data_IF_163044233799
#
_entry.id   IF_163044233799
#
_cell.length_a   1.000
_cell.length_b   1.000
_cell.length_c   1.000
_cell.angle_alpha   90.00
_cell.angle_beta   90.00
_cell.angle_gamma   90.00
#
_symmetry.space_group_name_H-M   'P 1'
#
loop_
_entity.id
_entity.type
_entity.pdbx_description
1 polymer ?
#
# COMPACT_ATOMS: atom_id res chain seq x y z
N UNK A 1 21.48 3.66 -31.16
CA UNK A 1 20.15 5.12 -30.29
C UNK A 1 21.59 5.59 -29.94
N UNK A 2 21.27 7.34 -30.52
CA UNK A 2 22.01 8.14 -29.66
C UNK A 2 21.51 8.57 -28.20
N UNK A 3 22.25 9.53 -27.38
CA UNK A 3 21.49 10.11 -26.29
C UNK A 3 20.35 10.55 -26.22
N UNK A 4 20.23 11.33 -27.01
CA UNK A 4 18.95 12.22 -27.42
C UNK A 4 18.00 11.11 -27.44
N UNK A 5 17.88 10.11 -28.81
CA UNK A 5 17.14 9.24 -29.17
C UNK A 5 16.48 8.38 -27.50
N UNK A 6 17.62 7.87 -26.99
CA UNK A 6 17.81 7.20 -25.44
C UNK A 6 16.61 8.17 -24.82
N UNK A 7 17.10 9.35 -24.38
CA UNK A 7 16.15 10.65 -23.97
C UNK A 7 14.54 10.65 -24.42
N UNK A 8 14.62 10.83 -25.10
CA UNK A 8 13.27 11.19 -26.13
C UNK A 8 12.42 9.45 -26.05
N UNK A 9 12.85 7.93 -25.81
CA UNK A 9 12.84 6.77 -25.91
C UNK A 9 11.71 7.28 -24.56
N UNK A 10 12.73 7.32 -23.05
CA UNK A 10 12.71 7.38 -21.99
C UNK A 10 11.27 8.10 -22.05
N UNK A 11 11.72 9.40 -21.81
CA UNK A 11 10.48 10.05 -21.79
C UNK A 11 8.85 9.84 -22.55
N UNK A 12 8.85 9.55 -23.66
CA UNK A 12 7.87 8.89 -24.37
C UNK A 12 7.11 8.02 -24.13
N UNK A 13 7.72 6.37 -23.30
CA UNK A 13 7.87 6.03 -22.44
C UNK A 13 6.97 6.01 -20.67
N UNK A 14 7.60 6.56 -20.44
CA UNK A 14 7.31 7.45 -19.33
C UNK A 14 6.00 8.45 -19.18
N UNK A 15 5.61 9.27 -20.31
CA UNK A 15 4.78 9.31 -20.12
C UNK A 15 3.34 9.27 -20.41
N UNK A 16 3.45 7.50 -21.26
CA UNK A 16 2.37 6.72 -21.49
C UNK A 16 2.00 6.09 -20.02
N UNK A 17 2.86 6.13 -18.47
CA UNK A 17 2.68 5.77 -17.41
C UNK A 17 2.08 6.65 -16.62
N UNK A 18 1.70 8.11 -17.38
CA UNK A 18 1.47 9.34 -16.60
C UNK A 18 2.04 9.78 -15.38
N UNK A 19 3.89 9.54 -16.36
CA UNK A 19 4.61 9.97 -15.45
C UNK A 19 4.92 11.27 -16.30
N UNK A 20 6.05 12.73 -15.67
CA UNK A 20 6.61 13.26 -16.65
C UNK A 20 8.40 13.55 -16.29
N UNK A 21 8.67 13.33 -17.62
CA UNK A 21 10.16 13.56 -17.68
C UNK A 21 10.50 14.06 -18.26
N UNK A 22 11.11 15.57 -17.86
CA UNK A 22 11.84 16.70 -18.13
C UNK A 22 13.49 17.02 -18.32
N UNK A 23 14.07 17.25 -19.07
CA UNK A 23 15.62 17.42 -19.11
C UNK A 23 15.94 18.10 -17.90
N UNK A 24 17.23 18.10 -17.22
CA UNK A 24 17.66 18.29 -15.66
C UNK A 24 18.77 19.27 -16.21
N UNK A 25 19.62 19.26 -14.98
CA UNK A 25 20.97 19.88 -15.70
C UNK A 25 21.96 19.45 -16.25
N UNK A 26 22.59 20.05 -16.80
CA UNK A 26 23.65 19.59 -18.27
C UNK A 26 24.71 18.95 -16.83
N UNK A 27 25.21 17.54 -17.83
CA UNK A 27 26.12 17.39 -16.67
C UNK A 27 27.38 17.19 -17.46
N UNK A 28 28.59 16.89 -16.46
CA UNK A 28 29.43 17.08 -17.02
C UNK A 28 30.67 16.12 -18.21
N UNK A 29 29.53 15.30 -18.80
CA UNK A 29 29.89 13.84 -19.43
C UNK A 29 28.87 14.35 -20.82
N UNK A 30 29.20 14.20 -21.66
CA UNK A 30 28.47 14.35 -23.32
C UNK A 30 28.01 13.04 -23.38
N UNK A 31 28.25 11.83 -22.99
CA UNK A 31 27.21 10.49 -22.79
C UNK A 31 26.35 10.26 -21.93
N UNK A 32 26.11 11.32 -20.98
CA UNK A 32 25.29 11.60 -20.18
C UNK A 32 23.98 12.08 -20.16
N UNK A 33 22.25 12.14 -19.81
CA UNK A 33 21.67 12.79 -19.60
C UNK A 33 20.65 12.53 -18.40
N UNK A 34 20.09 13.54 -17.65
CA UNK A 34 19.34 13.66 -16.79
C UNK A 34 18.41 14.24 -17.27
N UNK A 35 17.17 12.72 -16.68
CA UNK A 35 15.90 13.59 -16.47
C UNK A 35 15.29 13.70 -15.13
N UNK A 36 14.90 14.57 -14.88
CA UNK A 36 14.20 15.28 -13.88
C UNK A 36 12.46 14.12 -13.76
N UNK A 37 12.03 13.40 -12.81
CA UNK A 37 10.58 12.85 -13.28
C UNK A 37 10.19 13.38 -11.97
N UNK A 38 8.89 13.79 -12.03
CA UNK A 38 7.56 13.84 -11.71
C UNK A 38 6.42 12.69 -12.47
N UNK A 39 5.10 13.16 -11.06
CA UNK A 39 4.14 12.51 -11.22
C UNK A 39 3.39 14.21 -11.89
N UNK A 40 2.30 13.80 -12.83
CA UNK A 40 1.69 14.21 -13.92
C UNK A 40 0.53 15.52 -12.77
N UNK A 41 0.19 15.27 -12.00
CA UNK A 41 -0.52 15.75 -11.20
C UNK A 41 0.14 15.56 -9.61
N UNK A 42 1.64 15.67 -9.24
CA UNK A 42 1.68 14.81 -7.70
C UNK A 42 3.36 15.49 -7.26
N UNK A 43 4.04 15.25 -6.65
CA UNK A 43 5.73 15.10 -6.05
C UNK A 43 6.63 14.86 -7.23
N UNK A 44 7.56 15.41 -7.16
CA UNK A 44 8.90 15.25 -7.90
C UNK A 44 9.42 14.11 -7.02
N UNK A 45 9.50 13.08 -7.91
CA UNK A 45 9.93 11.95 -7.57
C UNK A 45 11.18 11.44 -7.27
N UNK A 46 12.31 12.39 -7.91
CA UNK A 46 13.86 12.99 -8.24
C UNK A 46 14.73 13.08 -9.89
N UNK A 47 15.52 12.54 -9.46
CA UNK A 47 15.90 12.10 -11.04
C UNK A 47 16.40 10.89 -11.52
N UNK A 48 16.53 10.26 -12.75
CA UNK A 48 16.78 9.45 -13.46
C UNK A 48 18.26 10.04 -14.17
N UNK A 49 19.02 9.02 -14.41
CA UNK A 49 20.51 9.37 -15.32
C UNK A 49 20.80 8.04 -16.45
N UNK A 50 20.76 8.85 -17.81
CA UNK A 50 20.75 7.31 -18.78
C UNK A 50 22.34 8.14 -19.14
N UNK A 51 23.21 6.76 -19.38
CA UNK A 51 24.32 6.71 -20.00
C UNK A 51 24.14 6.10 -21.72
N UNK A 52 24.66 6.68 -22.74
CA UNK A 52 24.77 5.91 -23.60
C UNK A 52 26.89 5.72 -23.57
N UNK A 53 26.96 4.01 -23.41
CA UNK A 53 28.37 4.01 -23.71
C UNK A 53 28.80 2.47 -24.85
N UNK A 54 30.44 1.95 -24.62
CA UNK A 54 30.49 1.42 -25.27
C UNK A 54 30.23 -0.40 -25.15
N UNK A 55 29.14 -0.10 -23.81
CA UNK A 55 28.73 -1.02 -23.62
C UNK A 55 27.28 -1.78 -23.96
N UNK A 56 26.82 -0.56 -24.63
CA UNK A 56 25.23 -0.11 -24.75
C UNK A 56 24.23 1.12 -23.93
N UNK A 57 23.35 1.38 -23.50
CA UNK A 57 22.83 1.92 -22.70
C UNK A 57 22.38 1.65 -21.37
N UNK A 58 22.46 2.83 -20.61
CA UNK A 58 22.70 1.77 -19.26
C UNK A 58 21.76 3.14 -18.02
N UNK A 59 20.76 2.97 -17.35
CA UNK A 59 20.15 3.33 -16.62
C UNK A 59 20.54 3.68 -15.08
N UNK A 60 20.68 4.57 -14.36
CA UNK A 60 20.86 5.15 -13.26
C UNK A 60 19.88 5.08 -12.74
N UNK A 61 19.25 5.15 -11.51
CA UNK A 61 17.27 5.43 -11.38
C UNK A 61 18.08 5.41 -9.52
N UNK A 62 19.45 6.31 -8.56
CA UNK A 62 20.19 6.73 -7.86
C UNK A 62 19.76 7.75 -7.07
N UNK A 63 19.14 8.84 -7.51
CA UNK A 63 18.78 10.21 -7.24
C UNK A 63 16.90 10.27 -7.19
N UNK A 64 16.74 9.11 -7.24
CA UNK A 64 14.91 8.62 -7.14
C UNK A 64 14.39 8.85 -5.48
N UNK A 65 14.93 9.69 -4.68
CA UNK A 65 14.81 9.69 -3.68
C UNK A 65 13.05 9.08 -2.91
N UNK A 66 11.93 9.88 -3.68
CA UNK A 66 10.47 10.18 -3.06
C UNK A 66 9.87 9.16 -4.35
N UNK A 67 10.64 7.91 -4.38
CA UNK A 67 9.83 7.26 -5.98
C UNK A 67 9.34 5.81 -5.72
N UNK A 68 7.61 5.95 -5.63
CA UNK A 68 7.30 4.11 -4.91
C UNK A 68 7.48 3.67 -5.76
N UNK A 69 7.57 2.53 -4.90
CA UNK A 69 8.20 0.79 -5.91
C UNK A 69 7.74 0.62 -7.03
N UNK A 70 5.95 0.62 -7.31
CA UNK A 70 5.07 0.73 -8.19
C UNK A 70 6.21 1.78 -9.78
N UNK A 71 5.91 2.88 -9.01
CA UNK A 71 6.69 4.14 -10.19
C UNK A 71 7.84 3.93 -10.85
N UNK A 72 9.09 2.68 -9.74
CA UNK A 72 10.36 2.55 -10.18
C UNK A 72 10.04 1.26 -10.78
N UNK A 73 9.26 0.58 -10.77
CA UNK A 73 8.81 -0.92 -11.64
C UNK A 73 8.31 -0.49 -13.08
N UNK A 74 7.56 1.04 -12.91
CA UNK A 74 7.06 1.64 -14.71
C UNK A 74 8.62 1.45 -14.79
N UNK A 75 9.14 2.74 -14.38
CA UNK A 75 10.71 3.29 -15.14
C UNK A 75 11.47 2.23 -15.51
N UNK A 76 11.32 0.86 -14.54
CA UNK A 76 12.27 -0.02 -15.56
C UNK A 76 11.74 -0.89 -16.22
N UNK A 77 10.38 -0.91 -16.81
CA UNK A 77 9.79 -1.86 -17.41
C UNK A 77 9.72 -0.87 -19.10
N UNK A 78 9.69 0.12 -19.03
CA UNK A 78 10.14 1.39 -20.22
C UNK A 78 11.54 1.30 -20.56
N UNK A 79 12.22 1.13 -19.26
CA UNK A 79 13.79 0.73 -19.67
C UNK A 79 14.22 -0.52 -20.61
N UNK A 80 13.42 -1.38 -20.08
CA UNK A 80 13.88 -2.75 -20.70
C UNK A 80 13.52 -2.81 -21.86
N UNK A 81 12.17 -2.47 -22.46
CA UNK A 81 11.57 -2.03 -23.95
C UNK A 81 12.37 -1.42 -24.60
N UNK A 82 13.19 -0.39 -24.10
CA UNK A 82 14.12 0.27 -24.75
C UNK A 82 15.48 -0.13 -25.17
N UNK A 83 15.62 -1.02 -24.13
CA UNK A 83 17.29 -1.04 -24.09
C UNK A 83 17.40 -2.75 -24.75
N UNK A 84 16.15 -3.49 -24.95
CA UNK A 84 16.56 -4.48 -26.56
C UNK A 84 17.05 -6.06 -25.53
N UNK A 85 16.36 -6.20 -24.59
CA UNK A 85 16.53 -7.57 -23.81
C UNK A 85 15.58 -8.47 -24.30
N UNK A 86 15.96 -9.45 -25.15
CA UNK A 86 15.52 -10.63 -25.72
C UNK A 86 15.06 -11.39 -24.18
N UNK A 87 14.09 -11.58 -23.92
CA UNK A 87 13.79 -12.97 -22.67
C UNK A 87 13.04 -13.78 -23.37
N UNK A 88 13.00 -15.35 -23.72
CA UNK A 88 12.49 -16.55 -24.04
C UNK A 88 11.58 -16.79 -23.40
N UNK A 89 10.62 -16.84 -23.57
CA UNK A 89 9.10 -17.81 -23.23
C UNK A 89 9.51 -18.86 -22.76
N UNK A 90 8.71 -19.35 -21.59
CA UNK A 90 8.14 -20.37 -21.56
C UNK A 90 6.77 -20.90 -22.11
N UNK A 91 6.66 -21.21 -23.41
CA UNK A 91 5.38 -21.35 -23.93
C UNK A 91 5.31 -23.15 -23.33
N UNK A 92 4.08 -23.17 -22.68
CA UNK A 92 3.61 -24.33 -22.05
C UNK A 92 2.20 -24.12 -21.43
N UNK A 93 1.41 -24.04 -22.42
CA UNK A 93 -0.26 -23.82 -21.17
C UNK A 93 -0.47 -23.78 -19.73
N UNK A 94 -0.48 -22.56 -19.43
CA UNK A 94 -2.40 -22.39 -19.01
C UNK A 94 -2.32 -20.55 -18.84
N UNK A 95 -3.66 -20.64 -19.84
CA UNK A 95 -3.94 -19.55 -20.15
C UNK A 95 -4.55 -18.68 -18.37
N UNK A 96 -3.52 -18.16 -18.05
CA UNK A 96 -4.04 -17.15 -17.04
C UNK A 96 -4.01 -15.76 -17.56
N UNK A 97 -5.16 -15.42 -17.96
CA UNK A 97 -5.75 -13.70 -18.13
C UNK A 97 -5.47 -13.14 -16.88
N UNK A 98 -4.17 -12.54 -16.35
CA UNK A 98 -3.65 -11.42 -15.56
C UNK A 98 -4.75 -10.11 -15.49
N UNK A 99 -6.17 -10.80 -14.98
CA UNK A 99 -7.10 -9.30 -14.18
C UNK A 99 -6.15 -8.93 -13.73
N UNK A 100 -6.59 -7.17 -14.09
CA UNK A 100 -5.73 -5.74 -13.36
C UNK A 100 -5.52 -6.57 -11.77
N UNK A 101 -4.33 -6.91 -11.18
CA UNK A 101 -4.09 -7.11 -10.10
C UNK A 101 -4.61 -6.12 -8.89
N UNK A 102 -5.39 -6.27 -8.24
CA UNK A 102 -6.69 -5.46 -7.32
C UNK A 102 -5.04 -5.62 -6.18
N UNK A 103 -5.25 -4.16 -5.65
CA UNK A 103 -4.30 -4.44 -4.35
C UNK A 103 -5.21 -5.12 -3.31
N UNK A 104 -4.19 -5.86 -2.74
CA UNK A 104 -4.58 -6.56 -1.72
C UNK A 104 -4.75 -6.30 -0.54
N UNK A 105 -5.81 -6.00 0.80
CA UNK A 105 -5.08 -5.00 1.65
C UNK A 105 -5.43 -5.85 2.79
N UNK A 106 -4.34 -6.42 3.55
CA UNK A 106 -4.69 -7.60 4.79
C UNK A 106 -4.78 -6.48 6.26
N UNK A 107 -5.63 -6.47 7.20
CA UNK A 107 -5.88 -5.91 8.25
C UNK A 107 -6.61 -6.96 9.43
N UNK A 108 -5.68 -6.15 10.48
CA UNK A 108 -5.86 -7.14 11.84
C UNK A 108 -5.47 -5.93 13.12
N UNK A 109 -6.74 -6.32 13.96
CA UNK A 109 -6.23 -5.36 15.69
C UNK A 109 -6.31 -6.53 17.11
N UNK A 110 -5.69 -6.21 17.27
CA UNK A 110 -5.17 -6.97 18.66
C UNK A 110 -5.30 -5.93 20.18
N UNK A 111 -6.77 -7.15 20.77
CA UNK A 111 -6.72 -6.37 22.04
C UNK A 111 -6.14 -6.89 23.25
N UNK A 112 -5.17 -7.08 24.39
CA UNK A 112 -4.68 -8.06 24.98
C UNK A 112 -5.04 -7.21 26.39
N UNK A 113 -5.28 -8.39 27.46
CA UNK A 113 -5.79 -7.96 28.76
C UNK A 113 -4.45 -7.45 29.65
N UNK A 114 -4.56 -6.84 30.44
CA UNK A 114 -3.32 -5.95 31.40
C UNK A 114 -4.20 -6.08 32.88
N UNK A 115 -3.26 -6.39 34.00
CA UNK A 115 -3.48 -6.09 34.98
C UNK A 115 -4.33 -4.72 35.28
N UNK A 116 -3.66 -3.65 34.94
CA UNK A 116 -3.98 -2.16 34.34
C UNK A 116 -5.44 -1.82 33.57
N UNK A 117 -5.87 -2.59 33.03
CA UNK A 117 -6.22 -2.60 31.56
C UNK A 117 -6.14 -2.95 30.80
N UNK A 118 -5.97 -2.56 29.31
CA UNK A 118 -5.70 -3.09 28.16
C UNK A 118 -4.90 -2.63 27.01
N UNK A 119 -4.29 -3.12 26.25
CA UNK A 119 -3.14 -3.13 25.63
C UNK A 119 -3.21 -3.26 24.15
N UNK A 120 -3.29 -2.41 22.81
CA UNK A 120 -3.69 -2.36 21.79
C UNK A 120 -2.85 -2.50 21.13
N UNK A 121 -3.34 -2.96 19.42
CA UNK A 121 -2.08 -3.12 18.47
C UNK A 121 -2.53 -3.02 17.10
N UNK A 122 -2.13 -2.64 16.54
CA UNK A 122 -3.44 -2.61 15.13
C UNK A 122 -1.77 -2.99 13.89
N UNK A 123 -2.38 -3.86 12.98
CA UNK A 123 -1.17 -4.02 11.68
C UNK A 123 -2.04 -4.53 10.31
N UNK A 124 -1.17 -3.94 9.50
CA UNK A 124 -1.74 -3.94 8.23
C UNK A 124 -0.92 -4.48 7.13
N UNK A 125 -1.09 -5.24 5.76
CA UNK A 125 -0.23 -5.77 4.70
C UNK A 125 -0.96 -5.54 3.57
N UNK A 126 -0.22 -4.29 2.80
CA UNK A 126 -0.68 -4.21 1.18
C UNK A 126 0.63 -4.96 0.09
N UNK A 127 -0.22 -5.85 -0.72
CA UNK A 127 0.40 -6.55 -2.00
C UNK A 127 -0.64 -6.41 -2.83
N UNK A 128 -0.15 -6.77 -4.36
CA UNK A 128 -0.07 -7.08 -5.27
C UNK A 128 -0.05 -7.85 -5.67
N UNK A 129 -0.63 -8.74 -6.22
CA UNK A 129 -0.29 -10.62 -6.43
C UNK A 129 0.66 -10.87 -5.16
N UNK A 130 1.76 -11.93 -5.22
CA UNK A 130 2.51 -12.12 -4.31
C UNK A 130 3.42 -11.02 -3.89
N UNK A 131 3.59 -9.86 -4.41
CA UNK A 131 4.17 -8.97 -3.77
C UNK A 131 3.98 -8.15 -3.27
N UNK A 132 4.68 -8.16 -2.09
CA UNK A 132 4.22 -6.99 -0.39
C UNK A 132 4.65 -5.23 -0.97
N UNK A 133 4.22 -4.49 -1.17
CA UNK A 133 4.10 -3.32 -1.58
C UNK A 133 4.33 -2.55 0.10
N UNK A 134 3.83 -2.70 0.97
CA UNK A 134 3.75 -1.96 2.32
C UNK A 134 2.99 -3.02 3.53
N UNK A 135 4.06 -2.47 4.76
CA UNK A 135 3.25 -2.89 6.26
C UNK A 135 3.52 -1.67 6.87
N UNK A 136 2.38 -2.31 8.33
CA UNK A 136 2.89 -1.27 9.26
C UNK A 136 2.34 -2.02 10.17
N UNK A 137 2.58 -1.58 11.47
CA UNK A 137 1.76 -1.89 13.01
C UNK A 137 2.49 -1.28 14.16
N UNK A 138 1.35 -1.19 14.55
CA UNK A 138 1.42 -0.02 16.11
C UNK A 138 0.39 0.15 17.28
N UNK A 139 0.72 0.78 18.28
CA UNK A 139 -0.14 0.33 19.12
C UNK A 139 -0.91 2.22 19.36
N UNK A 140 -1.01 3.19 18.70
CA UNK A 140 -1.34 3.98 18.95
C UNK A 140 -2.94 4.04 18.10
N UNK A 141 -3.70 4.25 19.03
CA UNK A 141 -5.27 4.31 18.89
C UNK A 141 -5.92 5.58 18.30
N UNK A 142 -6.69 6.19 17.35
CA UNK A 142 -7.15 7.58 17.28
C UNK A 142 -8.34 7.36 18.90
N UNK A 143 -8.32 8.89 19.52
CA UNK A 143 -9.47 8.91 20.65
C UNK A 143 -10.29 8.61 20.77
N UNK A 144 -10.93 7.72 21.57
CA UNK A 144 -11.84 7.13 22.24
C UNK A 144 -12.07 5.96 21.23
N UNK A 145 -11.32 4.76 20.70
CA UNK A 145 -11.37 3.92 20.11
C UNK A 145 -10.69 3.27 21.24
N UNK A 146 -10.25 3.15 22.28
CA UNK A 146 -9.45 2.62 23.67
C UNK A 146 -10.91 2.03 23.87
N UNK A 147 -11.93 2.27 24.05
CA UNK A 147 -13.11 2.37 24.61
C UNK A 147 -14.22 0.62 24.01
N UNK A 148 -13.94 0.72 22.17
CA UNK A 148 -14.34 -0.50 21.74
C UNK A 148 -12.94 -1.38 21.45
N UNK A 149 -12.49 -1.64 22.43
CA UNK A 149 -11.13 -2.84 22.69
C UNK A 149 -10.77 -3.42 21.18
N UNK A 150 -11.00 -4.33 20.96
CA UNK A 150 -10.67 -4.95 19.49
C UNK A 150 -11.48 -4.22 18.43
N UNK A 151 -12.33 -3.80 18.27
CA UNK A 151 -13.30 -3.16 17.52
C UNK A 151 -11.87 -1.61 16.99
N UNK A 152 -11.74 -1.33 18.33
CA UNK A 152 -11.02 -0.11 17.80
C UNK A 152 -9.47 -0.26 17.31
N UNK A 153 -9.06 -1.14 17.45
CA UNK A 153 -7.58 -1.23 16.80
C UNK A 153 -7.60 -2.08 15.16
N UNK A 154 -8.94 -2.96 15.13
CA UNK A 154 -9.21 -3.19 13.53
C UNK A 154 -9.78 -2.07 12.97
N UNK A 155 -10.66 -1.28 13.37
CA UNK A 155 -10.44 0.18 13.03
C UNK A 155 -9.52 1.21 12.36
N UNK A 156 -8.59 0.99 13.38
CA UNK A 156 -7.07 2.02 13.10
C UNK A 156 -6.30 1.35 12.11
N UNK A 157 -6.30 0.04 12.34
CA UNK A 157 -5.89 -1.07 10.84
C UNK A 157 -6.06 -0.41 9.67
N UNK A 158 -7.74 -0.92 9.84
CA UNK A 158 -8.08 -0.43 8.22
C UNK A 158 -7.94 0.88 7.57
N UNK A 159 -8.47 1.89 8.37
CA UNK A 159 -8.41 3.34 7.97
C UNK A 159 -6.62 3.83 7.96
N UNK A 160 -5.71 3.35 8.65
CA UNK A 160 -4.38 3.54 7.77
C UNK A 160 -3.98 2.98 6.57
N UNK A 161 -4.29 1.47 6.19
CA UNK A 161 -4.15 0.87 4.95
C UNK A 161 -4.80 1.38 4.06
N UNK A 162 -5.93 2.01 4.38
CA UNK A 162 -7.15 2.58 3.42
C UNK A 162 -6.23 3.78 2.86
N UNK A 163 -5.62 4.77 4.17
CA UNK A 163 -5.49 6.33 3.77
C UNK A 163 -4.14 5.16 3.25
N UNK A 164 -2.95 5.07 3.44
CA UNK A 164 -1.87 4.63 2.74
C UNK A 164 -2.07 4.14 1.17
N UNK A 165 -3.31 3.90 1.04
CA UNK A 165 -4.02 3.10 -0.52
C UNK A 165 -4.46 4.31 -1.51
N UNK A 166 -5.09 5.64 -0.49
CA UNK A 166 -5.18 6.55 -1.51
C UNK A 166 -4.24 7.39 -1.62
N UNK A 167 -2.91 7.74 -1.09
CA UNK A 167 -2.16 7.95 -0.72
C UNK A 167 -1.07 7.60 -1.84
N UNK A 168 -1.29 6.59 -2.49
CA UNK A 168 -0.38 5.94 -3.25
C UNK A 168 -0.74 5.77 -4.43
N UNK A 169 -2.30 6.37 -4.61
CA UNK A 169 -3.33 6.66 -6.05
C UNK A 169 -3.64 5.78 -6.39
N UNK A 170 -3.82 4.35 -5.53
CA UNK A 170 -4.49 3.38 -6.20
C UNK A 170 -6.11 3.64 -6.23
N UNK A 171 -7.18 3.07 -7.22
CA UNK A 171 -8.32 3.26 -7.45
C UNK A 171 -9.11 1.92 -6.87
N UNK A 172 -8.62 0.89 -6.95
CA UNK A 172 -9.62 -0.45 -6.65
C UNK A 172 -8.66 -1.14 -5.58
N UNK A 173 -9.24 -1.50 -4.23
CA UNK A 173 -8.40 -2.55 -3.75
C UNK A 173 -9.35 -3.33 -3.35
N UNK A 174 -9.01 -5.01 -2.67
CA UNK A 174 -9.92 -5.62 -1.90
C UNK A 174 -8.92 -5.29 -0.53
N UNK A 175 -9.66 -5.82 0.88
CA UNK A 175 -9.97 -5.74 1.80
C UNK A 175 -10.25 -6.98 2.80
N UNK A 176 -8.99 -7.85 3.12
CA UNK A 176 -9.39 -8.84 3.70
C UNK A 176 -9.14 -8.71 5.27
N UNK A 177 -10.70 -9.21 5.50
CA UNK A 177 -11.00 -9.15 7.29
C UNK A 177 -11.27 -10.45 7.91
N UNK A 178 -11.15 -10.38 9.15
CA UNK A 178 -11.91 -11.53 9.70
C UNK A 178 -13.12 -11.14 10.65
N UNK A 179 -13.34 -9.81 11.09
CA UNK A 179 -14.24 -9.34 11.58
C UNK A 179 -15.19 -8.44 10.25
N UNK A 180 -16.68 -9.01 10.91
CA UNK A 180 -17.32 -8.41 10.06
C UNK A 180 -18.21 -6.84 10.22
N UNK A 181 -17.68 -6.22 11.09
CA UNK A 181 -17.93 -5.04 11.61
C UNK A 181 -17.39 -3.82 10.37
N UNK A 182 -15.82 -4.36 10.06
CA UNK A 182 -14.58 -3.70 9.07
C UNK A 182 -15.42 -3.06 7.73
N UNK A 183 -16.68 -4.14 7.13
CA UNK A 183 -17.02 -3.76 5.60
C UNK A 183 -18.80 -3.62 6.45
N UNK A 184 -19.29 -4.35 7.46
CA UNK A 184 -20.80 -4.06 7.71
C UNK A 184 -21.68 -2.30 8.36
N UNK A 185 -20.32 -2.11 8.83
CA UNK A 185 -20.41 -0.06 8.68
C UNK A 185 -20.40 0.56 6.97
N UNK A 186 -19.33 0.50 6.49
CA UNK A 186 -19.20 1.25 5.46
C UNK A 186 -20.29 0.68 4.87
N UNK A 187 -20.67 -0.25 3.97
CA UNK A 187 -21.62 -0.78 3.69
C UNK A 187 -23.20 -0.30 3.83
N UNK A 188 -23.66 -0.24 5.40
CA UNK A 188 -24.70 0.09 5.66
C UNK A 188 -25.15 -1.40 6.20
N UNK A 189 -24.56 -2.46 6.06
CA UNK A 189 -25.16 -3.46 6.50
C UNK A 189 -25.43 -3.75 7.89
N UNK A 190 -24.71 -2.88 9.27
CA UNK A 190 -24.96 -2.69 10.19
C UNK A 190 -24.91 -0.93 10.37
N UNK A 191 -25.90 -0.71 11.72
CA UNK A 191 -26.19 0.43 12.18
C UNK A 191 -24.89 0.64 12.84
N UNK A 192 -24.46 1.92 12.37
CA UNK A 192 -22.90 2.34 13.09
C UNK A 192 -23.90 3.35 14.40
N UNK A 193 -23.83 2.61 15.63
CA UNK A 193 -24.37 3.25 17.03
C UNK A 193 -23.60 4.19 17.70
N UNK A 194 -22.15 3.95 17.55
CA UNK A 194 -21.77 4.81 18.10
C UNK A 194 -20.28 6.10 17.87
N UNK A 195 -19.90 6.62 18.25
CA UNK A 195 -18.76 7.77 17.19
C UNK A 195 -17.81 7.35 16.61
N UNK A 196 -17.10 5.88 17.23
CA UNK A 196 -15.69 5.78 16.53
C UNK A 196 -16.58 4.91 14.97
N UNK A 197 -17.63 4.32 15.00
CA UNK A 197 -17.94 3.53 14.30
C UNK A 197 -18.63 4.53 12.78
N UNK A 198 -19.37 5.39 13.50
CA UNK A 198 -19.86 6.86 12.37
C UNK A 198 -18.73 7.57 11.84
N UNK A 199 -17.88 7.73 12.77
CA UNK A 199 -16.53 7.72 11.84
C UNK A 199 -15.91 7.80 10.92
N UNK A 200 -15.13 6.23 11.09
CA UNK A 200 -15.01 5.26 10.12
C UNK A 200 -15.78 4.73 8.84
N UNK A 201 -17.16 4.91 9.48
CA UNK A 201 -18.25 4.87 8.07
C UNK A 201 -18.08 5.91 7.20
N UNK A 202 -18.08 7.06 8.19
CA UNK A 202 -18.04 8.00 7.26
C UNK A 202 -16.77 8.55 6.45
N UNK A 203 -15.38 8.13 6.98
CA UNK A 203 -14.17 8.15 6.45
C UNK A 203 -13.82 6.96 4.85
N UNK A 204 -14.40 5.79 5.52
CA UNK A 204 -14.42 4.54 4.36
C UNK A 204 -15.15 5.37 3.04
N UNK A 205 -16.28 5.84 3.26
CA UNK A 205 -17.50 6.30 2.21
C UNK A 205 -16.89 7.68 1.18
N UNK A 206 -15.95 8.17 1.84
CA UNK A 206 -15.63 9.67 1.73
C UNK A 206 -14.13 9.30 0.74
N UNK A 207 -13.76 8.16 0.74
CA UNK A 207 -12.66 7.59 -0.09
C UNK A 207 -12.95 7.64 -1.49
N UNK A 208 -12.00 8.02 -2.36
CA UNK A 208 -11.91 7.89 -3.94
C UNK A 208 -11.47 6.45 -4.29
N UNK A 209 -12.21 5.73 -3.88
CA UNK A 209 -11.23 3.99 -3.39
C UNK A 209 -12.79 3.33 -3.73
N UNK A 210 -12.68 2.52 -5.17
CA UNK A 210 -13.68 1.14 -4.90
C UNK A 210 -13.28 -0.26 -3.82
N UNK A 211 -13.59 -0.47 -3.07
CA UNK A 211 -13.33 -1.50 -1.80
C UNK A 211 -14.13 -2.84 -1.93
N UNK A 212 -13.66 -3.57 -2.69
CA UNK A 212 -13.98 -4.88 -2.06
C UNK A 212 -14.13 -5.76 -1.25
N UNK A 213 -14.73 -5.98 -0.37
CA UNK A 213 -14.41 -7.02 1.01
C UNK A 213 -14.46 -7.82 1.09
N UNK A 214 -13.36 -9.08 1.65
CA UNK A 214 -13.02 -9.77 1.69
C UNK A 214 -13.39 -10.63 3.02
N UNK A 215 -14.12 -10.94 4.12
CA UNK A 215 -14.42 -11.74 4.94
C UNK A 215 -13.43 -13.17 4.64
N UNK A 216 -12.66 -13.24 5.77
CA UNK A 216 -11.86 -14.43 5.87
C UNK A 216 -11.42 -15.23 7.53
N UNK A 217 -11.61 -16.42 7.29
CA UNK A 217 -11.87 -17.17 8.81
C UNK A 217 -10.69 -16.88 9.81
N UNK A 218 -10.51 -16.25 10.68
CA UNK A 218 -9.78 -16.32 11.89
C UNK A 218 -8.95 -17.13 12.42
N UNK A 219 -7.97 -17.79 11.97
CA UNK A 219 -6.95 -18.85 12.64
C UNK A 219 -7.47 -20.14 12.17
N UNK A 220 -7.40 -20.17 10.69
CA UNK A 220 -7.30 -21.00 9.81
C UNK A 220 -6.52 -21.99 8.53
N UNK A 221 -5.09 -21.17 9.20
CA UNK A 221 -4.41 -21.12 7.98
C UNK A 221 -4.06 -20.59 7.19
N UNK A 222 -4.77 -19.16 6.71
CA UNK A 222 -4.52 -18.13 5.91
C UNK A 222 -3.33 -17.46 6.28
N UNK A 223 -1.98 -17.77 5.95
CA UNK A 223 -1.27 -17.33 5.55
C UNK A 223 -0.86 -15.76 6.42
N UNK A 224 -1.33 -14.87 5.30
CA UNK A 224 -1.47 -13.30 5.93
C UNK A 224 -2.36 -13.26 6.29
N UNK A 225 -3.39 -13.48 7.04
CA UNK A 225 -3.80 -13.13 8.01
C UNK A 225 -3.72 -13.25 9.60
N UNK A 226 -2.62 -14.09 9.47
CA UNK A 226 -1.97 -14.92 10.68
C UNK A 226 -1.02 -14.32 10.98
N UNK A 227 -0.34 -13.34 9.86
CA UNK A 227 0.82 -12.68 9.57
C UNK A 227 0.10 -11.28 10.13
N UNK A 228 -0.57 -10.41 9.83
CA UNK A 228 -1.18 -9.25 10.48
C UNK A 228 -2.00 -9.48 11.72
N UNK A 229 -2.64 -10.93 12.34
CA UNK A 229 -2.88 -11.43 13.75
C UNK A 229 -1.33 -10.85 14.68
N UNK A 230 -0.43 -11.70 13.98
CA UNK A 230 0.78 -11.83 14.78
C UNK A 230 1.65 -10.50 15.06
N UNK A 231 1.43 -9.83 13.75
CA UNK A 231 1.79 -8.59 13.85
C UNK A 231 0.76 -7.46 15.01
N UNK A 232 -0.12 -7.54 14.85
CA UNK A 232 -0.99 -6.51 16.07
C UNK A 232 -0.95 -7.25 17.26
N UNK A 233 -0.49 -8.82 17.38
CA UNK A 233 -0.11 -9.08 18.79
C UNK A 233 0.84 -8.41 19.01
N UNK A 234 2.17 -8.61 18.64
CA UNK A 234 3.09 -8.12 19.11
C UNK A 234 3.39 -6.46 19.05
N UNK A 235 2.47 -5.77 18.62
CA UNK A 235 2.60 -4.56 18.61
C UNK A 235 1.70 -4.42 19.96
N UNK A 236 0.46 -5.28 20.51
CA UNK A 236 0.01 -4.64 21.48
C UNK A 236 0.65 -5.37 22.84
N UNK A 237 1.43 -6.70 22.85
CA UNK A 237 2.38 -6.92 23.82
C UNK A 237 3.58 -5.77 24.19
N UNK A 238 4.10 -5.01 23.42
CA UNK A 238 5.00 -4.39 23.48
C UNK A 238 4.33 -2.38 23.92
N UNK A 239 3.19 -2.60 23.63
CA UNK A 239 2.61 -1.17 24.33
C UNK A 239 1.83 -1.36 25.47
N UNK A 240 2.74 0.36 26.37
CA UNK A 240 1.88 0.56 27.40
C UNK A 240 0.31 0.29 27.63
N UNK A 241 -0.09 -0.44 28.90
CA UNK A 241 -1.15 -0.45 29.12
C UNK A 241 -2.41 0.92 29.22
N UNK A 242 -3.38 0.88 28.70
CA UNK A 242 -4.78 2.17 28.83
C UNK A 242 -5.01 1.51 29.77
N UNK A 243 -5.41 2.53 30.91
CA UNK A 243 -6.80 2.18 32.15
C UNK A 243 -8.21 1.98 31.55
N UNK A 244 -9.11 1.08 32.08
CA UNK A 244 -10.10 0.30 32.12
C UNK A 244 -11.21 1.80 31.95
N UNK A 245 -11.90 1.94 30.66
CA UNK A 245 -12.73 3.10 30.83
C UNK A 245 -13.81 2.47 32.18
N UNK A 246 -14.38 3.32 32.42
CA UNK A 246 -15.52 3.92 33.60
C UNK A 246 -16.83 3.21 33.03
N UNK A 247 -17.18 3.00 31.74
CA UNK A 247 -18.09 2.43 31.31
C UNK A 247 -17.90 1.20 29.71
N UNK A 248 -17.19 0.27 30.14
CA UNK A 248 -17.25 -0.65 29.11
C UNK A 248 -18.58 -1.02 28.71
N UNK A 249 -18.43 -0.85 27.46
CA UNK A 249 -19.81 -1.10 26.82
C UNK A 249 -18.93 -2.50 26.00
N UNK A 250 -19.46 -3.84 26.11
CA UNK A 250 -19.08 -5.13 25.98
C UNK A 250 -19.31 -5.12 24.53
N UNK A 251 -18.11 -5.56 23.63
CA UNK A 251 -17.95 -5.71 22.45
C UNK A 251 -19.24 -6.68 21.70
N UNK A 252 -19.62 -6.09 20.08
CA UNK A 252 -20.45 -6.79 19.67
C UNK A 252 -19.75 -8.12 19.34
N UNK A 253 -20.54 -9.61 19.91
CA UNK A 253 -19.92 -10.53 19.77
C UNK A 253 -19.16 -10.92 18.30
N UNK A 254 -17.60 -11.06 18.26
CA UNK A 254 -16.74 -11.19 17.44
C UNK A 254 -17.14 -12.87 16.36
#
# INVERSE_FOLDING_TARGET
MTLQDLADAMTSGLKEQGIIATPGPSMNNQYAAKLLVQMQNGPSLGAIKLYVGKRGPTLVPDELHSCPPAIRSSITEVWQCISGGNSAAPSGHDTLTIEPSVIQVWVDGACLQAPLGYRFGWSFVIQQGDRELHRDSGSLLQSGAFEHRNVGAELEAATRALTWCVLNGYKQVTVYHDYEGIAAWPTGAWRANTPPTREYARFVKALPLEITWQKVQAHRGIAMNELVDQLANRAAAESPALPIPASSTPDPVM
#
